data_IF_908302366593
#
_entry.id   IF_908302366593
#
_cell.length_a   1.000
_cell.length_b   1.000
_cell.length_c   1.000
_cell.angle_alpha   90.00
_cell.angle_beta   90.00
_cell.angle_gamma   90.00
#
_symmetry.space_group_name_H-M   'P 1'
#
loop_
_entity.id
_entity.type
_entity.pdbx_description
1 polymer ?
#
# COMPACT_ATOMS: atom_id res chain seq x y z
N UNK A 1 15.38 4.11 3.32
CA UNK A 1 13.92 4.04 3.12
C UNK A 1 13.49 3.13 4.00
N UNK A 2 14.36 1.60 4.69
CA UNK A 2 13.72 0.99 5.82
C UNK A 2 13.93 2.43 7.07
N UNK A 3 14.53 2.95 7.21
CA UNK A 3 14.17 4.55 8.54
C UNK A 3 13.46 4.59 8.47
N UNK A 4 13.13 5.15 7.77
CA UNK A 4 11.84 5.89 6.96
C UNK A 4 10.19 5.47 7.27
N UNK A 5 10.47 4.14 7.04
CA UNK A 5 9.17 3.52 7.24
C UNK A 5 9.60 3.33 8.50
N UNK A 6 10.18 2.97 9.19
CA UNK A 6 10.50 2.54 10.97
C UNK A 6 10.01 3.98 11.73
N UNK A 7 10.27 5.20 11.38
CA UNK A 7 9.88 6.67 11.97
C UNK A 7 8.52 6.73 12.09
N UNK A 8 8.46 6.22 10.72
CA UNK A 8 6.44 6.53 10.19
C UNK A 8 5.40 5.62 11.03
N UNK A 9 6.20 4.18 11.37
CA UNK A 9 5.77 3.24 12.34
C UNK A 9 5.66 3.13 13.69
N UNK A 10 6.52 4.29 14.05
CA UNK A 10 7.16 4.02 15.28
C UNK A 10 7.89 5.55 15.61
N UNK A 11 6.60 6.37 15.40
CA UNK A 11 7.29 8.13 15.80
C UNK A 11 8.01 8.25 17.52
N UNK A 12 7.48 7.46 18.29
CA UNK A 12 8.18 7.45 19.42
C UNK A 12 8.78 6.61 20.05
N UNK A 13 9.62 5.62 18.80
CA UNK A 13 10.17 4.73 19.34
C UNK A 13 9.99 3.32 18.82
N UNK A 14 10.62 2.21 18.69
CA UNK A 14 9.68 1.19 18.96
C UNK A 14 9.45 0.33 20.25
N UNK A 15 8.02 0.15 19.82
CA UNK A 15 7.54 -0.94 20.93
C UNK A 15 6.95 -2.32 20.40
N UNK A 16 7.35 -2.90 21.57
CA UNK A 16 6.67 -4.59 21.17
C UNK A 16 5.30 -4.89 21.11
N UNK A 17 4.59 -5.64 19.96
CA UNK A 17 3.21 -5.84 20.11
C UNK A 17 2.81 -6.76 21.05
N UNK A 18 4.14 -7.28 21.92
CA UNK A 18 3.68 -8.44 22.73
C UNK A 18 3.45 -8.31 24.12
N UNK A 19 4.36 -6.93 24.49
CA UNK A 19 5.03 -6.69 25.41
C UNK A 19 4.81 -5.54 26.16
N UNK A 20 5.08 -4.72 24.92
CA UNK A 20 5.03 -3.02 25.01
C UNK A 20 6.21 -2.68 25.64
N UNK A 21 7.11 -3.91 25.80
CA UNK A 21 9.10 -2.96 26.09
C UNK A 21 9.33 -3.01 24.55
N UNK A 22 9.86 -1.14 25.42
CA UNK A 22 10.78 -0.35 24.39
C UNK A 22 12.30 -0.81 24.38
N UNK A 23 13.15 -1.92 25.13
CA UNK A 23 14.38 -2.25 24.83
C UNK A 23 14.46 -3.25 23.59
N UNK A 24 15.05 -2.93 22.84
CA UNK A 24 15.45 -3.70 21.19
C UNK A 24 16.54 -4.17 21.14
N UNK A 25 16.66 -5.09 20.24
CA UNK A 25 18.06 -5.42 19.35
C UNK A 25 17.37 -5.24 17.42
N UNK A 26 18.08 -4.71 16.61
CA UNK A 26 18.25 -4.98 15.40
C UNK A 26 18.86 -5.83 14.95
N UNK A 27 18.32 -6.63 14.42
CA UNK A 27 18.84 -8.04 13.67
C UNK A 27 19.04 -7.71 12.36
N UNK A 28 20.28 -7.72 11.47
CA UNK A 28 20.38 -7.34 10.19
C UNK A 28 20.97 -8.53 9.14
N UNK A 29 20.50 -9.60 9.61
CA UNK A 29 20.90 -10.90 8.93
C UNK A 29 19.83 -11.20 7.67
N UNK A 30 18.70 -10.57 7.27
CA UNK A 30 17.87 -10.22 5.63
C UNK A 30 17.90 -9.37 5.49
N UNK A 31 17.46 -9.18 4.28
CA UNK A 31 17.42 -7.70 3.73
C UNK A 31 16.72 -6.89 4.28
N UNK A 32 15.99 -7.08 4.34
CA UNK A 32 15.34 -6.37 5.66
C UNK A 32 14.93 -6.18 7.40
N UNK A 33 15.19 -5.31 8.14
CA UNK A 33 15.90 -5.26 9.50
C UNK A 33 14.57 -6.13 10.38
N UNK A 34 14.69 -6.98 10.92
CA UNK A 34 13.84 -7.31 12.22
C UNK A 34 14.34 -6.66 13.41
N UNK A 35 13.49 -6.07 14.56
CA UNK A 35 13.19 -5.75 15.40
C UNK A 35 13.10 -6.85 16.41
N UNK A 36 13.92 -7.15 17.46
CA UNK A 36 13.78 -8.10 18.35
C UNK A 36 13.45 -7.08 19.45
N UNK A 37 12.55 -7.55 20.60
CA UNK A 37 12.34 -7.57 21.87
C UNK A 37 13.29 -7.91 23.13
N UNK A 38 14.45 -7.37 23.73
CA UNK A 38 15.01 -8.30 24.80
C UNK A 38 14.20 -8.63 25.65
N UNK A 39 13.08 -8.07 26.71
CA UNK A 39 12.61 -8.98 27.29
C UNK A 39 11.22 -10.07 26.62
N UNK A 40 11.06 -9.73 25.80
CA UNK A 40 10.52 -11.56 25.70
C UNK A 40 10.74 -12.15 24.32
N UNK A 41 11.79 -11.55 23.76
CA UNK A 41 12.47 -12.01 22.50
C UNK A 41 11.64 -12.44 21.18
N UNK A 42 10.43 -11.95 20.99
CA UNK A 42 9.68 -11.26 20.37
C UNK A 42 10.18 -10.64 18.87
N UNK A 43 10.17 -11.56 17.64
CA UNK A 43 10.93 -10.20 16.61
C UNK A 43 9.56 -9.96 15.53
N UNK A 44 9.46 -8.63 16.00
CA UNK A 44 8.94 -7.60 15.05
C UNK A 44 9.43 -7.20 13.61
N UNK A 45 9.09 -7.81 12.64
CA UNK A 45 9.35 -7.18 11.18
C UNK A 45 8.64 -5.44 11.30
N UNK A 46 9.59 -4.65 10.15
CA UNK A 46 9.27 -3.56 9.91
C UNK A 46 7.77 -3.63 8.61
N UNK A 47 7.45 -4.32 8.13
CA UNK A 47 6.76 -4.72 7.24
C UNK A 47 5.24 -5.42 7.75
N UNK A 48 5.53 -6.19 9.15
CA UNK A 48 4.23 -7.06 9.20
C UNK A 48 3.03 -6.46 9.45
N UNK A 49 1.71 -6.59 9.38
CA UNK A 49 1.05 -6.18 9.79
C UNK A 49 0.62 -4.58 9.02
N UNK A 50 1.34 -4.37 7.69
CA UNK A 50 1.38 -2.89 6.80
C UNK A 50 0.77 -3.91 5.52
N UNK A 51 0.41 -2.66 4.74
CA UNK A 51 0.42 -2.89 3.30
C UNK A 51 1.33 -3.82 2.54
N UNK A 52 2.28 -3.57 2.87
CA UNK A 52 3.98 -4.18 2.77
C UNK A 52 3.94 -5.49 3.13
N UNK A 53 2.97 -6.49 4.06
CA UNK A 53 3.22 -7.61 4.87
C UNK A 53 3.26 -9.10 3.50
N UNK A 54 4.21 -10.03 3.67
CA UNK A 54 4.05 -10.83 2.60
C UNK A 54 4.81 -10.71 1.24
N UNK A 55 4.91 -9.61 0.75
CA UNK A 55 5.55 -9.23 -0.30
C UNK A 55 6.84 -9.21 -0.74
N UNK A 56 6.93 -9.68 -1.57
CA UNK A 56 8.60 -9.82 -2.33
C UNK A 56 9.23 -9.21 -2.80
N UNK A 57 8.10 -8.29 -4.00
CA UNK A 57 9.40 -7.03 -3.98
C UNK A 57 9.53 -6.46 -3.14
N UNK A 58 10.90 -5.14 -3.27
CA UNK A 58 11.83 -4.52 -2.82
C UNK A 58 10.79 -3.15 -2.13
N UNK A 59 11.02 -2.44 -1.07
CA UNK A 59 10.27 -1.29 -0.84
C UNK A 59 10.28 -0.18 -1.83
N UNK A 60 11.48 -0.03 -1.99
CA UNK A 60 11.97 0.81 -3.64
C UNK A 60 10.67 0.69 -4.85
N UNK A 61 10.48 -0.60 -5.14
CA UNK A 61 9.32 -0.55 -6.12
C UNK A 61 7.41 -0.28 -5.31
N UNK A 62 7.45 -0.27 -4.02
CA UNK A 62 6.46 -0.19 -3.93
C UNK A 62 6.23 1.21 -3.25
N UNK A 63 7.32 2.25 -2.87
CA UNK A 63 7.08 3.21 -2.88
C UNK A 63 7.16 4.00 -4.28
N UNK A 64 7.75 3.82 -5.48
CA UNK A 64 7.67 3.96 -6.64
C UNK A 64 5.94 3.93 -7.36
N UNK A 65 5.40 2.65 -6.84
CA UNK A 65 3.89 2.48 -7.15
C UNK A 65 3.26 3.53 -6.40
N UNK A 66 3.27 3.81 -5.22
CA UNK A 66 3.13 4.39 -4.06
C UNK A 66 2.74 6.32 -5.45
N UNK A 67 4.04 6.28 -5.18
CA UNK A 67 4.01 7.36 -6.32
C UNK A 67 3.34 8.24 -6.95
N UNK A 68 3.16 6.60 -8.41
CA UNK A 68 3.15 6.82 -9.82
C UNK A 68 1.53 7.12 -9.46
N UNK A 69 0.49 6.14 -8.60
CA UNK A 69 -1.17 6.39 -8.06
C UNK A 69 -1.52 7.57 -7.78
N UNK A 70 -0.75 7.68 -7.11
CA UNK A 70 -0.81 9.51 -6.30
C UNK A 70 -0.67 10.40 -7.21
N UNK A 71 -0.45 10.22 -8.65
CA UNK A 71 0.11 11.24 -9.63
C UNK A 71 -0.85 11.05 -10.76
N UNK A 72 -1.49 9.95 -10.78
CA UNK A 72 -2.07 9.88 -11.72
C UNK A 72 -3.96 9.94 -11.60
N UNK A 73 -4.04 11.42 -12.21
CA UNK A 73 -5.54 12.06 -11.60
C UNK A 73 -6.63 10.80 -12.58
N UNK A 74 -6.51 10.23 -13.42
CA UNK A 74 -7.62 8.74 -14.38
C UNK A 74 -7.20 7.93 -13.46
N UNK A 75 -6.48 7.50 -12.71
CA UNK A 75 -5.90 6.48 -12.33
C UNK A 75 -5.05 5.52 -12.93
N UNK A 76 -4.40 4.46 -12.80
CA UNK A 76 -3.28 3.82 -13.19
C UNK A 76 -3.59 2.20 -13.24
N UNK A 77 -3.07 1.72 -14.34
CA UNK A 77 -4.03 0.37 -15.05
C UNK A 77 -2.73 -0.30 -14.50
N UNK A 78 -2.95 -2.04 -13.88
CA UNK A 78 -2.17 -2.40 -13.64
C UNK A 78 -0.62 -3.10 -14.59
N UNK A 79 -0.88 -3.26 -15.70
CA UNK A 79 -0.63 -3.33 -16.84
C UNK A 79 0.63 -2.22 -17.25
N UNK A 80 0.24 -0.72 -16.99
CA UNK A 80 1.08 0.29 -16.86
C UNK A 80 1.91 0.09 -15.74
N UNK A 81 1.59 0.17 -14.17
CA UNK A 81 2.43 -0.41 -13.35
C UNK A 81 3.31 -1.40 -13.59
N UNK A 82 2.95 -2.29 -14.57
CA UNK A 82 4.08 -3.61 -14.96
C UNK A 82 4.98 -3.01 -15.23
N UNK A 83 4.61 -2.01 -16.06
CA UNK A 83 6.44 -1.25 -16.63
C UNK A 83 6.83 -0.57 -15.95
N UNK A 84 6.38 -0.01 -15.65
CA UNK A 84 7.28 1.08 -14.53
C UNK A 84 7.92 0.28 -13.08
N UNK A 85 7.38 -0.60 -13.07
CA UNK A 85 7.92 -1.36 -11.67
C UNK A 85 9.08 -2.35 -12.02
N UNK A 86 9.32 -3.10 -13.32
CA UNK A 86 9.88 -3.90 -13.83
C UNK A 86 9.15 -5.17 -13.25
N UNK A 87 7.81 -5.87 -12.90
CA UNK A 87 7.83 -6.75 -12.55
C UNK A 87 6.52 -7.72 -13.27
N UNK A 88 6.70 -8.79 -12.59
CA UNK A 88 5.01 -9.61 -13.28
C UNK A 88 3.86 -8.80 -13.33
N UNK A 89 2.99 -9.77 -13.99
CA UNK A 89 1.53 -8.23 -13.95
C UNK A 89 1.46 -8.95 -12.32
N UNK A 90 0.72 -10.02 -12.74
CA UNK A 90 0.45 -10.71 -11.04
C UNK A 90 0.75 -9.91 -9.97
N UNK A 91 2.05 -10.08 -10.15
CA UNK A 91 2.70 -8.50 -8.75
C UNK A 91 2.19 -7.30 -9.02
N UNK A 92 2.02 -6.58 -9.79
CA UNK A 92 1.86 -5.40 -10.48
C UNK A 92 0.23 -5.29 -9.75
N UNK A 93 -0.61 -5.62 -10.24
CA UNK A 93 -2.08 -6.08 -10.24
C UNK A 93 -2.23 -6.43 -8.68
N UNK A 94 -1.31 -7.38 -7.52
CA UNK A 94 -1.60 -7.31 -6.52
C UNK A 94 -1.12 -6.04 -5.76
N UNK A 95 -0.09 -5.04 -6.14
CA UNK A 95 0.18 -3.96 -5.41
C UNK A 95 -0.29 -3.02 -5.30
N UNK A 96 -0.92 -2.80 -7.10
CA UNK A 96 -2.41 -2.00 -6.89
C UNK A 96 -3.74 -2.01 -6.04
N UNK A 97 -4.08 -3.18 -5.95
CA UNK A 97 -5.09 -3.69 -5.26
C UNK A 97 -4.74 -3.39 -3.83
N UNK A 98 -3.69 -3.86 -3.30
CA UNK A 98 -3.33 -3.52 -1.41
C UNK A 98 -3.67 -2.33 -1.79
N UNK A 99 -3.07 -1.19 -2.51
CA UNK A 99 -2.55 0.44 -2.90
C UNK A 99 -4.03 0.64 -2.83
N UNK A 100 -4.96 0.52 -3.52
CA UNK A 100 -6.55 0.81 -3.31
C UNK A 100 -7.55 0.50 -2.46
N UNK A 101 -7.03 -0.92 -1.63
CA UNK A 101 -7.88 -1.67 -0.48
C UNK A 101 -7.25 -0.30 0.73
N UNK A 102 -5.86 0.02 1.04
CA UNK A 102 -5.33 0.46 1.81
C UNK A 102 -5.90 2.18 1.45
N UNK A 103 -6.23 2.82 0.42
CA UNK A 103 -7.32 4.45 0.10
C UNK A 103 -8.36 4.43 0.95
N UNK A 104 -9.09 3.12 0.47
CA UNK A 104 -10.59 2.94 0.42
C UNK A 104 -10.86 2.60 2.01
N UNK A 105 -9.85 1.97 2.58
CA UNK A 105 -10.13 1.84 4.46
C UNK A 105 -9.58 3.19 4.89
N UNK A 106 -9.05 4.04 4.30
CA UNK A 106 -8.78 5.64 4.93
C UNK A 106 -10.33 6.50 4.02
N UNK A 107 -10.14 6.13 3.16
CA UNK A 107 -11.57 7.56 2.72
C UNK A 107 -12.77 6.48 3.68
N UNK A 108 -13.02 5.61 4.21
CA UNK A 108 -14.13 5.08 5.04
C UNK A 108 -14.10 5.65 6.51
N UNK A 109 -12.79 6.05 6.97
CA UNK A 109 -12.88 6.75 8.15
C UNK A 109 -13.31 8.36 7.98
N UNK A 110 -13.34 9.01 6.66
CA UNK A 110 -13.70 10.58 6.73
C UNK A 110 -15.17 10.83 6.93
N UNK A 111 -15.57 11.77 7.44
CA UNK A 111 -16.87 12.09 7.17
C UNK A 111 -16.82 13.51 6.87
N UNK A 112 -17.81 13.71 5.76
CA UNK A 112 -17.94 14.91 5.32
C UNK A 112 -18.42 15.74 6.08
N UNK A 113 -18.25 17.04 6.70
CA UNK A 113 -18.54 18.03 7.62
C UNK A 113 -18.35 19.71 6.54
N UNK A 114 -20.04 20.32 6.75
CA UNK A 114 -20.22 21.69 6.55
C UNK A 114 -20.64 21.37 5.10
N UNK A 115 -20.27 22.32 4.36
CA UNK A 115 -20.95 22.84 2.81
C UNK A 115 -20.53 21.63 1.64
N UNK A 116 -21.15 20.72 1.66
CA UNK A 116 -20.86 19.45 0.38
C UNK A 116 -21.47 19.76 -0.39
N UNK A 117 -20.80 19.92 -2.00
CA UNK A 117 -21.17 20.15 -3.53
C UNK A 117 -21.25 18.53 -3.87
N UNK A 118 -22.14 17.78 -4.73
CA UNK A 118 -22.17 16.71 -4.96
C UNK A 118 -22.79 16.69 -6.20
N UNK A 119 -21.54 16.11 -7.58
CA UNK A 119 -21.61 16.13 -8.63
C UNK A 119 -21.77 14.67 -9.31
N UNK A 120 -22.25 14.78 -10.27
CA UNK A 120 -22.78 13.34 -10.76
C UNK A 120 -21.81 13.40 -11.77
N UNK A 121 -21.07 11.71 -12.34
CA UNK A 121 -20.14 11.06 -12.65
C UNK A 121 -20.38 10.01 -13.51
N UNK A 122 -20.97 10.17 -14.88
CA UNK A 122 -21.00 8.94 -15.66
C UNK A 122 -19.43 8.19 -15.91
N UNK A 123 -19.25 7.23 -14.78
CA UNK A 123 -18.34 6.10 -15.62
C UNK A 123 -18.84 5.36 -16.65
N UNK A 124 -17.91 5.73 -17.94
CA UNK A 124 -18.64 4.59 -19.60
C UNK A 124 -19.96 5.09 -19.86
N UNK A 125 -19.42 5.66 -21.42
CA UNK A 125 -21.05 5.90 -21.65
C UNK A 125 -21.95 5.43 -21.74
N UNK A 126 -23.39 6.02 -22.55
CA UNK A 126 -24.51 5.31 -22.09
C UNK A 126 -24.32 4.75 -23.71
N UNK A 127 -24.21 3.41 -23.42
CA UNK A 127 -24.97 2.25 -24.51
C UNK A 127 -26.20 2.12 -24.86
N UNK A 128 -26.36 3.12 -25.92
CA UNK A 128 -27.85 2.89 -26.16
C UNK A 128 -28.01 2.35 -27.31
N UNK A 129 -28.80 1.03 -26.93
CA UNK A 129 -29.17 0.10 -27.72
C UNK A 129 -28.38 -0.84 -28.89
N UNK A 130 -26.95 -1.48 -28.63
CA UNK A 130 -26.30 -2.04 -29.40
C UNK A 130 -26.93 -3.71 -28.79
N UNK A 131 -27.16 -4.56 -30.33
CA UNK A 131 -26.85 -5.78 -30.11
C UNK A 131 -25.67 -6.29 -29.67
N UNK A 132 -25.76 -7.19 -28.85
CA UNK A 132 -24.62 -8.20 -28.30
C UNK A 132 -24.23 -8.59 -29.28
N UNK A 133 -23.07 -8.04 -30.19
CA UNK A 133 -22.32 -8.43 -30.92
C UNK A 133 -20.85 -8.40 -31.16
N UNK A 134 -20.09 -9.45 -31.12
CA UNK A 134 -18.48 -8.80 -31.23
C UNK A 134 -18.34 -7.73 -32.60
N UNK A 135 -17.19 -6.77 -31.59
CA UNK A 135 -17.02 -5.23 -32.46
C UNK A 135 -16.27 -5.84 -33.51
N UNK A 136 -16.90 -5.38 -34.55
CA UNK A 136 -15.29 -5.78 -35.94
C UNK A 136 -14.24 -5.10 -35.52
#
# INVERSE_FOLDING_TARGET
MCSALAAARWPDGFRCPRCDGAPHCILRARSRPLFQCNACRHQASLIAGTVFQGTKPSLHRWFLAIYLISQAKTGLSALVLKRHLGVSYQTAWLIHHKLMEAMAAREARYVLEGHVQIDDTYLGGERNGGTAGRGR
#
